data_IF_269959344721
#
_entry.id   IF_269959344721
#
_cell.length_a   1.000
_cell.length_b   1.000
_cell.length_c   1.000
_cell.angle_alpha   90.00
_cell.angle_beta   90.00
_cell.angle_gamma   90.00
#
_symmetry.space_group_name_H-M   'P 1'
#
loop_
_entity.id
_entity.type
_entity.pdbx_description
1 polymer ?
#
# COMPACT_ATOMS: atom_id res chain seq x y z
N UNK A 1 -16.25 -15.61 21.53
CA UNK A 1 -15.75 -15.00 20.38
C UNK A 1 -16.87 -15.20 18.97
N UNK A 2 -17.39 -13.84 18.07
CA UNK A 2 -18.22 -13.76 17.72
C UNK A 2 -17.29 -13.92 15.73
N UNK A 3 -18.25 -14.51 14.81
CA UNK A 3 -17.79 -14.74 13.50
C UNK A 3 -18.47 -14.42 12.69
N UNK A 4 -18.39 -13.26 11.85
CA UNK A 4 -18.94 -12.11 11.23
C UNK A 4 -18.27 -12.58 9.69
N UNK A 5 -19.41 -12.70 8.57
CA UNK A 5 -18.56 -13.12 7.04
C UNK A 5 -19.10 -11.69 6.21
N UNK A 6 -18.30 -11.45 5.61
CA UNK A 6 -18.47 -9.69 4.89
C UNK A 6 -19.67 -10.79 3.55
N UNK A 7 -19.97 -9.12 3.43
CA UNK A 7 -21.32 -9.37 2.43
C UNK A 7 -20.85 -8.72 1.03
N UNK A 8 -19.89 -8.50 1.20
CA UNK A 8 -19.05 -7.57 -0.06
C UNK A 8 -18.66 -6.82 -0.09
N UNK A 9 -17.90 -6.27 -1.10
CA UNK A 9 -16.75 -5.22 -1.39
C UNK A 9 -16.96 -4.14 -0.52
N UNK A 10 -16.40 -3.49 0.49
CA UNK A 10 -16.32 -2.23 1.29
C UNK A 10 -17.11 -2.35 2.39
N UNK A 11 -18.19 -3.91 3.16
CA UNK A 11 -18.55 -4.28 3.85
C UNK A 11 -17.97 -4.54 5.21
N UNK A 12 -16.95 -4.86 4.95
CA UNK A 12 -15.61 -5.11 6.44
C UNK A 12 -15.63 -4.53 7.34
N UNK A 13 -15.57 -2.83 7.05
CA UNK A 13 -15.15 -1.63 7.13
C UNK A 13 -16.16 -1.43 8.66
N UNK A 14 -17.40 -1.57 7.80
CA UNK A 14 -18.75 -1.51 8.70
C UNK A 14 -19.11 -2.07 9.78
N UNK A 15 -19.01 -3.76 9.35
CA UNK A 15 -18.46 -4.95 9.84
C UNK A 15 -18.15 -4.74 11.46
N UNK A 16 -16.02 -4.55 11.05
CA UNK A 16 -15.57 -4.27 12.03
C UNK A 16 -16.08 -3.27 13.16
N UNK A 17 -16.46 -2.02 13.20
CA UNK A 17 -17.20 -0.68 13.66
C UNK A 17 -18.21 -1.29 14.69
N UNK A 18 -19.15 -2.03 13.94
CA UNK A 18 -20.35 -2.56 15.02
C UNK A 18 -20.15 -3.45 16.12
N UNK A 19 -19.38 -4.27 15.61
CA UNK A 19 -18.54 -4.99 16.73
C UNK A 19 -17.75 -4.10 17.75
N UNK A 20 -16.82 -3.48 17.38
CA UNK A 20 -15.91 -2.53 18.32
C UNK A 20 -16.78 -1.90 19.44
N UNK A 21 -17.95 -1.04 18.72
CA UNK A 21 -19.13 -0.19 19.34
C UNK A 21 -19.94 -1.30 20.32
N UNK A 22 -20.03 -2.88 20.29
CA UNK A 22 -20.59 -3.92 20.72
C UNK A 22 -19.85 -4.08 22.18
N UNK A 23 -18.69 -3.76 22.21
CA UNK A 23 -17.74 -3.88 23.06
C UNK A 23 -16.64 -5.34 22.89
N UNK A 24 -16.39 -5.16 21.33
CA UNK A 24 -15.12 -6.12 21.15
C UNK A 24 -13.57 -5.66 21.91
N UNK A 25 -13.12 -7.10 22.23
CA UNK A 25 -11.68 -6.12 22.75
C UNK A 25 -10.33 -6.12 21.65
N UNK A 26 -10.43 -7.44 21.03
CA UNK A 26 -9.99 -8.12 19.40
C UNK A 26 -10.78 -7.86 18.24
N UNK A 27 -10.18 -7.34 17.16
CA UNK A 27 -11.15 -7.77 15.42
C UNK A 27 -9.49 -8.71 15.15
N UNK A 28 -10.18 -9.36 15.37
CA UNK A 28 -9.41 -10.52 13.58
C UNK A 28 -9.54 -10.76 12.36
N UNK A 29 -9.43 -10.28 11.68
CA UNK A 29 -9.37 -9.58 10.06
C UNK A 29 -8.85 -11.04 9.01
N UNK A 30 -9.63 -12.43 8.83
CA UNK A 30 -9.27 -13.26 7.84
C UNK A 30 -9.75 -12.80 6.58
N UNK A 31 -8.50 -12.48 5.97
CA UNK A 31 -8.97 -12.11 4.35
C UNK A 31 -7.36 -12.09 3.67
N UNK A 32 -7.74 -11.20 2.63
CA UNK A 32 -6.34 -10.85 2.03
C UNK A 32 -6.31 -8.48 1.92
N UNK A 33 -5.50 -8.12 1.50
CA UNK A 33 -4.58 -7.17 1.91
C UNK A 33 -5.91 -5.92 1.95
N UNK A 34 -6.70 -6.61 0.43
CA UNK A 34 -8.36 -5.22 0.69
C UNK A 34 -9.38 -5.38 1.88
N UNK A 35 -9.17 -6.90 1.65
CA UNK A 35 -10.11 -7.04 3.23
C UNK A 35 -9.77 -6.22 4.63
N UNK A 36 -8.13 -6.88 4.89
CA UNK A 36 -7.61 -6.31 5.90
C UNK A 36 -7.45 -4.39 6.23
N UNK A 37 -7.56 -4.25 4.74
CA UNK A 37 -7.72 -2.26 4.55
C UNK A 37 -8.44 -2.10 4.82
N UNK A 38 -9.68 -2.67 4.09
CA UNK A 38 -11.04 -1.87 4.73
C UNK A 38 -11.72 -2.52 6.64
N UNK A 39 -11.26 -3.74 6.85
CA UNK A 39 -11.15 -3.45 8.86
C UNK A 39 -10.91 -2.53 9.41
N UNK A 40 -9.53 -2.51 8.32
CA UNK A 40 -8.82 -0.87 9.75
C UNK A 40 -9.10 0.29 9.74
N UNK A 41 -9.71 0.49 8.20
CA UNK A 41 -10.04 1.25 8.13
C UNK A 41 -11.63 1.75 9.04
N UNK A 42 -12.83 0.68 9.32
CA UNK A 42 -13.35 0.69 10.52
C UNK A 42 -13.01 0.33 11.97
N UNK A 43 -11.68 0.43 12.01
CA UNK A 43 -11.15 -0.02 13.54
C UNK A 43 -10.19 1.35 13.58
N UNK A 44 -9.98 2.73 12.71
CA UNK A 44 -9.09 3.88 13.24
C UNK A 44 -9.87 4.27 14.31
N UNK A 45 -8.65 4.97 14.87
CA UNK A 45 -8.80 5.54 16.48
C UNK A 45 -9.61 4.81 17.30
N UNK A 46 -10.26 3.49 17.15
CA UNK A 46 -10.92 2.77 18.03
C UNK A 46 -9.81 2.32 19.50
N UNK A 47 -8.67 2.05 19.24
CA UNK A 47 -7.91 1.70 20.44
C UNK A 47 -7.72 0.08 20.55
N UNK A 48 -9.23 -0.67 19.94
CA UNK A 48 -8.78 -2.09 19.36
C UNK A 48 -7.72 -2.88 18.68
N UNK A 49 -7.40 -3.28 19.27
CA UNK A 49 -6.07 -4.20 18.22
C UNK A 49 -6.94 -5.34 17.31
N UNK A 50 -6.04 -5.03 16.48
CA UNK A 50 -5.99 -5.45 14.85
C UNK A 50 -5.38 -6.72 15.16
N UNK A 51 -5.95 -8.42 15.00
CA UNK A 51 -5.05 -8.87 14.21
C UNK A 51 -5.58 -9.69 13.13
N UNK A 52 -4.04 -10.19 12.27
CA UNK A 52 -4.28 -10.86 10.85
C UNK A 52 -3.98 -12.69 10.79
N UNK A 53 -5.18 -12.37 9.92
CA UNK A 53 -4.95 -14.15 9.18
C UNK A 53 -4.97 -14.38 7.61
N UNK A 54 -3.78 -14.66 7.34
CA UNK A 54 -3.55 -14.13 5.37
C UNK A 54 -4.15 -15.12 4.93
N UNK A 55 -5.22 -14.93 4.56
CA UNK A 55 -6.04 -15.60 3.53
C UNK A 55 -6.11 -14.83 1.76
N UNK A 56 -5.61 -14.25 1.80
CA UNK A 56 -5.18 -13.63 0.13
C UNK A 56 -4.08 -14.15 -0.61
N UNK A 57 -4.14 -13.58 -1.84
CA UNK A 57 -3.14 -14.07 -2.45
C UNK A 57 -1.14 -13.40 -2.65
N UNK A 58 -1.30 -11.95 -2.06
CA UNK A 58 -0.59 -11.18 -1.97
C UNK A 58 0.26 -10.70 -0.76
N UNK A 59 -0.86 -10.96 0.10
CA UNK A 59 -0.93 -10.99 1.93
C UNK A 59 0.31 -10.00 2.17
N UNK A 60 0.55 -9.16 1.61
CA UNK A 60 1.73 -7.87 1.66
C UNK A 60 1.82 -7.53 2.98
N UNK A 61 0.84 -7.28 3.82
CA UNK A 61 0.76 -6.99 5.48
C UNK A 61 1.37 -7.77 6.11
N UNK A 62 1.23 -9.05 6.38
CA UNK A 62 1.59 -10.42 6.84
C UNK A 62 2.99 -11.07 6.16
N UNK A 63 3.51 -10.49 4.99
CA UNK A 63 4.79 -11.02 4.72
C UNK A 63 5.47 -9.92 5.22
N UNK A 64 4.93 -8.76 5.31
CA UNK A 64 5.95 -7.56 5.96
C UNK A 64 6.05 -7.79 7.67
N UNK A 65 5.03 -8.37 8.19
CA UNK A 65 5.30 -8.39 9.58
C UNK A 65 6.25 -10.21 9.91
N UNK A 66 6.32 -10.92 8.76
CA UNK A 66 6.99 -11.90 8.86
C UNK A 66 5.95 -13.09 9.22
N UNK A 67 4.79 -13.04 8.89
CA UNK A 67 3.56 -14.02 9.80
C UNK A 67 3.72 -15.68 9.02
N UNK A 68 3.98 -15.14 8.07
CA UNK A 68 4.30 -16.45 7.35
C UNK A 68 3.01 -16.91 6.49
N UNK A 69 2.48 -18.02 6.19
CA UNK A 69 1.81 -18.57 4.76
C UNK A 69 1.00 -19.59 5.91
N UNK A 70 1.47 -20.47 6.89
CA UNK A 70 0.75 -21.40 7.65
C UNK A 70 -0.41 -20.79 8.53
N UNK A 71 -1.32 -21.09 8.40
CA UNK A 71 -2.62 -20.29 9.91
C UNK A 71 -2.49 -20.96 10.84
N UNK A 72 -2.01 -21.55 11.17
CA UNK A 72 -2.01 -22.79 12.12
C UNK A 72 -0.81 -22.39 13.19
N UNK A 73 0.12 -22.04 12.73
CA UNK A 73 1.04 -21.17 13.34
C UNK A 73 0.94 -19.86 13.81
N UNK A 74 0.06 -19.17 12.61
CA UNK A 74 0.11 -18.01 12.79
C UNK A 74 -1.30 -17.62 14.14
N UNK A 75 -1.55 -18.75 14.24
CA UNK A 75 -3.61 -18.65 15.31
C UNK A 75 -2.53 -19.50 16.73
N UNK A 76 -1.58 -20.50 16.83
CA UNK A 76 -1.39 -20.78 17.58
C UNK A 76 -0.05 -19.64 18.53
N UNK A 77 0.78 -18.68 17.58
CA UNK A 77 1.66 -17.69 18.48
C UNK A 77 0.25 -16.30 18.54
N UNK A 78 -0.30 -16.32 18.68
CA UNK A 78 -1.14 -14.92 18.16
C UNK A 78 -1.29 -14.46 19.93
N UNK A 79 -1.09 -15.25 21.29
CA UNK A 79 -1.04 -14.91 22.20
C UNK A 79 0.57 -14.09 22.57
N UNK A 80 1.17 -14.09 21.72
CA UNK A 80 2.46 -13.71 21.48
C UNK A 80 2.67 -12.41 21.28
N UNK A 81 1.90 -12.07 20.68
CA UNK A 81 1.39 -10.93 19.83
C UNK A 81 1.59 -9.79 20.18
N UNK A 82 2.36 -7.96 20.37
CA UNK A 82 2.37 -7.27 21.44
C UNK A 82 1.41 -6.53 20.39
N UNK A 83 0.18 -5.42 20.99
CA UNK A 83 -0.28 -4.27 20.43
C UNK A 83 0.55 -2.76 20.41
N UNK A 84 0.83 -2.43 18.88
CA UNK A 84 1.38 -1.73 18.81
C UNK A 84 0.78 -0.14 18.03
N UNK A 85 0.53 0.74 18.17
CA UNK A 85 0.55 2.24 17.64
C UNK A 85 0.84 2.04 16.87
N UNK A 86 0.28 2.66 15.48
CA UNK A 86 0.62 2.38 14.22
C UNK A 86 -0.20 4.10 13.48
N UNK A 87 1.05 4.43 12.43
CA UNK A 87 0.69 5.35 11.43
C UNK A 87 0.40 4.69 10.68
N UNK A 88 -0.97 5.31 9.90
CA UNK A 88 -1.38 5.07 8.33
C UNK A 88 -1.30 6.37 7.35
N UNK A 89 -1.66 5.67 6.24
CA UNK A 89 -1.25 6.41 5.01
C UNK A 89 -2.65 7.12 4.95
N UNK A 90 -2.76 8.33 4.08
CA UNK A 90 -4.37 8.62 4.09
C UNK A 90 -4.17 9.56 2.46
N UNK A 91 -4.79 9.19 1.55
CA UNK A 91 -5.34 10.20 0.18
C UNK A 91 -6.18 10.66 0.02
N UNK A 92 -6.09 11.84 -0.27
CA UNK A 92 -7.23 12.55 -1.00
C UNK A 92 -6.85 13.28 -2.48
N UNK A 93 -7.54 12.88 -3.16
CA UNK A 93 -7.93 12.61 -4.70
C UNK A 93 -9.02 13.22 -5.24
N UNK A 94 -8.59 13.19 -6.95
CA UNK A 94 -9.86 14.03 -7.90
C UNK A 94 -10.97 14.77 -7.14
N UNK A 95 -10.15 15.82 -7.15
CA UNK A 95 -10.12 17.29 -6.84
C UNK A 95 -10.82 17.03 -5.53
N UNK A 96 -10.74 16.67 -4.36
CA UNK A 96 -11.29 15.98 -3.06
C UNK A 96 -12.49 15.11 -2.67
N UNK A 97 -12.94 14.75 -4.00
CA UNK A 97 -14.00 13.56 -3.98
C UNK A 97 -13.73 12.26 -3.16
N UNK A 98 -12.34 12.10 -3.73
CA UNK A 98 -11.79 10.72 -3.17
C UNK A 98 -11.27 11.01 -1.50
N UNK A 99 -11.42 10.24 -0.47
CA UNK A 99 -10.60 10.80 0.60
C UNK A 99 -10.26 8.66 1.12
N UNK A 100 -9.36 8.36 1.59
CA UNK A 100 -9.05 7.00 1.67
C UNK A 100 -8.23 7.11 2.42
N UNK A 101 -8.17 6.01 3.67
CA UNK A 101 -6.82 5.54 4.29
C UNK A 101 -6.16 4.56 3.78
N UNK A 102 -5.00 4.31 3.77
CA UNK A 102 -4.44 2.84 3.28
C UNK A 102 -3.04 2.38 4.40
N UNK A 103 -2.81 1.15 4.49
CA UNK A 103 -1.63 0.28 5.13
C UNK A 103 -0.78 0.51 4.77
N UNK A 104 -0.38 -0.05 3.12
CA UNK A 104 0.56 -0.48 2.76
C UNK A 104 1.33 0.60 2.02
N UNK A 105 0.68 0.77 0.63
CA UNK A 105 0.91 2.18 -0.20
C UNK A 105 0.25 2.93 -0.84
N UNK A 106 0.65 3.94 -1.35
CA UNK A 106 0.11 5.04 -2.49
C UNK A 106 0.54 4.69 -3.81
N UNK A 107 0.32 4.31 -5.35
CA UNK A 107 1.56 4.27 -6.29
C UNK A 107 0.95 5.70 -7.05
N UNK A 108 1.41 6.07 -7.76
CA UNK A 108 1.03 7.56 -8.24
C UNK A 108 1.67 7.09 -9.89
N UNK A 109 0.56 7.76 -11.32
CA UNK A 109 1.43 7.07 -12.68
C UNK A 109 1.81 5.46 -13.12
N UNK A 110 2.72 5.25 -13.18
CA UNK A 110 2.85 4.01 -14.36
C UNK A 110 1.86 2.98 -13.46
N UNK A 111 2.54 2.86 -12.02
CA UNK A 111 1.97 1.40 -11.35
C UNK A 111 0.55 1.81 -11.56
N UNK A 112 -0.50 3.08 -10.55
CA UNK A 112 -1.42 2.57 -10.98
C UNK A 112 -1.88 2.91 -11.95
N UNK A 113 -1.55 3.01 -13.51
CA UNK A 113 -1.83 2.98 -14.60
C UNK A 113 -2.11 1.18 -15.03
N UNK A 114 -0.93 0.38 -14.29
CA UNK A 114 -0.87 -0.90 -14.52
C UNK A 114 -2.08 -1.54 -13.55
N UNK A 115 -2.28 -1.09 -12.61
CA UNK A 115 -3.94 -1.54 -11.87
C UNK A 115 -4.90 -1.01 -11.99
N UNK A 116 -4.85 0.13 -13.01
CA UNK A 116 -6.47 0.68 -13.66
C UNK A 116 -6.37 -0.57 -15.12
N UNK A 117 -5.61 -0.61 -15.65
CA UNK A 117 -6.10 -2.02 -16.60
C UNK A 117 -5.96 -3.08 -16.23
N UNK A 118 -5.37 -3.81 -14.91
CA UNK A 118 -5.97 -4.77 -14.97
C UNK A 118 -7.15 -5.21 -14.22
N UNK A 119 -7.74 -5.59 -15.19
CA UNK A 119 -9.55 -6.09 -14.84
C UNK A 119 -9.51 -7.13 -13.76
N UNK A 120 -10.22 -7.20 -13.18
CA UNK A 120 -10.34 -7.78 -11.93
C UNK A 120 -10.48 -9.22 -11.81
N UNK A 121 -11.01 -10.07 -13.22
CA UNK A 121 -10.74 -11.11 -13.56
C UNK A 121 -9.53 -11.79 -14.01
N UNK A 122 -8.87 -10.90 -14.10
CA UNK A 122 -7.49 -11.54 -14.73
C UNK A 122 -6.50 -10.98 -13.71
N UNK A 123 -7.04 -10.34 -12.25
CA UNK A 123 -6.29 -10.22 -11.02
C UNK A 123 -6.58 -11.38 -10.55
N UNK A 124 -7.61 -12.17 -10.36
CA UNK A 124 -7.84 -13.16 -9.89
C UNK A 124 -7.13 -14.57 -10.32
N UNK A 125 -7.57 -14.77 -11.37
CA UNK A 125 -6.60 -16.14 -11.72
C UNK A 125 -5.02 -15.89 -12.25
N UNK A 126 -4.33 -14.64 -12.60
CA UNK A 126 -2.77 -14.66 -12.64
C UNK A 126 -2.34 -13.98 -11.56
N UNK A 127 -2.78 -13.50 -10.44
CA UNK A 127 -2.24 -12.86 -9.26
C UNK A 127 -1.26 -12.45 -9.75
N UNK A 128 0.23 -11.91 -9.28
CA UNK A 128 1.54 -11.16 -9.20
C UNK A 128 1.13 -11.37 -11.04
N UNK A 129 1.95 -12.28 -11.89
CA UNK A 129 2.03 -12.81 -13.30
C UNK A 129 0.68 -11.58 -13.66
N UNK A 130 -0.12 -11.20 -13.82
CA UNK A 130 -1.50 -9.78 -14.45
C UNK A 130 -0.35 -9.07 -14.20
N UNK A 131 0.41 -8.07 -13.19
CA UNK A 131 0.68 -6.98 -13.53
C UNK A 131 1.84 -6.92 -14.26
N UNK A 132 2.72 -8.28 -13.84
CA UNK A 132 4.09 -8.23 -15.31
C UNK A 132 3.54 -7.39 -16.40
N UNK A 133 2.45 -8.64 -16.79
CA UNK A 133 2.19 -8.76 -18.41
C UNK A 133 1.44 -7.56 -18.80
N UNK A 134 0.44 -6.87 -17.57
CA UNK A 134 0.24 -5.51 -17.75
C UNK A 134 1.38 -4.61 -17.77
N UNK A 135 2.50 -4.70 -17.52
CA UNK A 135 3.47 -3.59 -17.26
C UNK A 135 4.37 -4.05 -18.54
N UNK A 136 4.06 -5.07 -19.11
CA UNK A 136 5.02 -5.35 -20.53
C UNK A 136 4.07 -4.49 -21.55
N UNK A 137 2.66 -4.87 -21.58
CA UNK A 137 2.06 -3.97 -22.71
C UNK A 137 2.38 -2.59 -22.89
N UNK A 138 3.67 -1.78 -21.69
CA UNK A 138 3.79 -0.14 -21.24
C UNK A 138 4.95 -0.45 -22.11
N UNK A 139 5.91 -1.06 -22.33
CA UNK A 139 7.01 -0.81 -22.98
C UNK A 139 7.38 -0.09 -24.40
N UNK A 140 8.38 1.07 -24.32
CA UNK A 140 8.09 1.58 -25.56
C UNK A 140 7.80 2.87 -25.87
N UNK A 141 6.35 2.83 -24.32
CA UNK A 141 5.23 4.05 -24.65
C UNK A 141 5.74 5.13 -23.60
N UNK A 142 5.52 6.85 -24.60
CA UNK A 142 5.96 7.73 -23.45
C UNK A 142 5.10 7.66 -22.75
N UNK A 143 5.69 7.91 -20.65
CA UNK A 143 4.92 7.63 -20.08
C UNK A 143 4.19 9.31 -19.40
N UNK A 144 3.30 9.17 -18.54
CA UNK A 144 2.35 10.97 -18.65
C UNK A 144 3.38 11.16 -17.03
N UNK A 145 3.58 12.53 -17.57
CA UNK A 145 4.85 13.42 -16.54
C UNK A 145 4.15 14.36 -15.35
N UNK A 146 4.13 14.11 -14.13
CA UNK A 146 3.59 15.10 -13.09
C UNK A 146 4.26 15.30 -12.15
N UNK A 147 4.24 16.46 -11.12
CA UNK A 147 5.48 17.33 -10.08
C UNK A 147 4.87 16.30 -8.86
N UNK A 148 5.70 16.30 -7.95
CA UNK A 148 5.93 15.42 -6.84
C UNK A 148 6.51 16.82 -5.69
N UNK A 149 5.98 17.31 -4.80
CA UNK A 149 6.34 18.29 -3.74
C UNK A 149 6.49 17.48 -2.91
N UNK A 150 7.50 17.51 -2.22
CA UNK A 150 7.95 17.24 -0.43
C UNK A 150 8.89 18.64 0.11
N UNK A 151 7.99 19.22 0.96
CA UNK A 151 8.56 20.18 2.09
C UNK A 151 9.17 21.23 0.45
N UNK A 152 8.37 21.43 -0.32
CA UNK A 152 8.41 22.73 -1.54
C UNK A 152 9.77 22.20 -2.22
N UNK A 153 10.41 20.99 -2.10
CA UNK A 153 11.01 20.53 -2.59
C UNK A 153 10.43 19.88 -4.28
N UNK A 154 10.20 20.70 -5.38
CA UNK A 154 9.26 20.07 -6.74
C UNK A 154 10.56 19.05 -7.60
N UNK A 155 10.28 17.60 -7.71
CA UNK A 155 10.64 17.04 -8.72
C UNK A 155 9.71 16.51 -10.20
N UNK A 156 9.97 16.44 -10.86
CA UNK A 156 9.10 15.64 -11.92
C UNK A 156 9.58 14.11 -12.05
N UNK A 157 8.30 13.27 -12.39
CA UNK A 157 8.61 12.15 -12.30
C UNK A 157 7.53 11.36 -12.94
N UNK A 158 7.87 9.61 -13.63
CA UNK A 158 6.50 8.80 -14.06
C UNK A 158 6.00 8.06 -13.27
N UNK A 159 6.99 7.97 -12.33
CA UNK A 159 5.96 6.60 -11.46
C UNK A 159 6.51 7.38 -10.06
N UNK A 160 5.45 7.80 -9.34
CA UNK A 160 6.11 7.63 -7.31
C UNK A 160 5.79 6.45 -6.64
N UNK A 161 6.26 5.74 -5.70
CA UNK A 161 6.02 4.91 -4.88
C UNK A 161 5.87 5.65 -3.39
N UNK A 162 5.00 5.48 -2.64
CA UNK A 162 4.97 5.84 -1.38
C UNK A 162 4.52 5.03 -0.24
N UNK A 163 5.64 4.68 0.43
CA UNK A 163 5.44 3.09 1.14
C UNK A 163 5.49 3.74 2.51
N UNK A 164 4.77 2.59 3.46
CA UNK A 164 4.98 2.31 4.47
C UNK A 164 5.28 0.97 5.06
N UNK A 165 5.86 0.06 4.14
CA UNK A 165 5.99 -1.29 4.30
C UNK A 165 7.71 -1.77 2.65
N UNK A 166 8.07 -1.99 3.15
CA UNK A 166 9.02 -2.70 2.43
C UNK A 166 8.86 -3.30 1.03
N UNK A 167 8.20 -4.23 1.29
CA UNK A 167 7.40 -5.16 0.37
C UNK A 167 6.55 -4.22 -0.57
N UNK A 168 7.18 -4.77 -1.84
CA UNK A 168 6.07 -4.55 -3.20
C UNK A 168 5.26 -5.42 -3.76
N UNK A 169 3.95 -6.08 -3.91
CA UNK A 169 3.72 -7.31 -4.60
C UNK A 169 4.47 -8.37 -4.41
N UNK A 170 5.11 -8.95 -3.56
CA UNK A 170 5.37 -9.84 -3.35
C UNK A 170 6.68 -10.23 -2.93
N UNK A 171 7.94 -10.58 -2.94
CA UNK A 171 8.97 -11.23 -2.31
C UNK A 171 10.11 -9.83 -2.68
N UNK A 172 9.70 -8.29 -3.50
CA UNK A 172 9.93 -7.72 -3.79
C UNK A 172 10.46 -6.41 -3.21
N UNK A 173 11.29 -5.89 -2.56
CA UNK A 173 11.38 -4.82 -1.78
C UNK A 173 12.24 -3.38 -2.58
N UNK A 174 10.94 -2.69 -2.33
CA UNK A 174 11.23 -1.37 -3.15
C UNK A 174 11.74 0.11 -2.28
N UNK A 175 10.69 -0.09 -0.86
CA UNK A 175 11.14 0.91 -0.20
C UNK A 175 11.81 -0.25 0.87
N UNK A 176 13.05 0.49 0.95
CA UNK A 176 14.03 -0.54 2.21
C UNK A 176 14.23 -0.40 3.65
N UNK A 177 14.03 0.81 3.95
CA UNK A 177 14.48 1.89 4.98
C UNK A 177 12.89 2.22 6.00
N UNK A 178 11.74 1.60 5.36
CA UNK A 178 10.83 1.64 6.15
C UNK A 178 10.13 1.05 7.01
N UNK A 179 9.18 0.66 8.08
CA UNK A 179 9.00 0.67 8.81
C UNK A 179 7.85 0.84 8.91
N UNK A 180 6.74 -0.24 9.45
CA UNK A 180 5.08 -0.03 10.18
C UNK A 180 5.22 1.13 11.29
N UNK A 181 6.44 1.25 11.68
CA UNK A 181 6.18 1.73 13.45
C UNK A 181 6.98 3.74 12.98
N UNK A 182 7.57 3.83 11.54
CA UNK A 182 7.53 4.79 11.24
C UNK A 182 6.70 6.21 11.14
N UNK A 183 6.67 7.30 11.53
CA UNK A 183 5.50 8.57 11.02
C UNK A 183 5.98 9.32 9.84
N UNK A 184 6.49 8.02 8.82
CA UNK A 184 7.01 8.92 7.43
C UNK A 184 6.69 7.89 6.69
N UNK A 185 6.51 7.86 5.38
CA UNK A 185 6.57 6.98 4.11
C UNK A 185 8.19 7.28 3.54
N UNK A 186 9.10 6.20 3.19
CA UNK A 186 9.47 6.08 2.22
C UNK A 186 9.16 5.88 0.70
N UNK A 187 9.54 7.21 0.16
CA UNK A 187 9.10 8.03 -1.27
C UNK A 187 10.12 7.43 -2.31
N UNK A 188 9.59 6.35 -2.93
CA UNK A 188 10.19 6.35 -4.38
C UNK A 188 10.17 7.19 -5.66
N UNK A 189 10.84 7.77 -6.41
CA UNK A 189 10.37 8.55 -7.51
C UNK A 189 11.40 8.05 -8.31
N UNK A 190 10.08 7.75 -9.56
CA UNK A 190 11.11 7.71 -11.05
C UNK A 190 10.71 8.42 -11.85
N UNK A 191 12.45 9.09 -12.19
CA UNK A 191 12.38 10.05 -13.12
C UNK A 191 12.51 9.35 -14.53
N UNK A 192 12.02 10.96 -15.30
CA UNK A 192 12.40 10.14 -16.99
C UNK A 192 10.66 9.76 -17.63
N UNK A 193 10.78 9.75 -19.10
CA UNK A 193 9.81 10.19 -19.94
C UNK A 193 9.54 9.05 -20.48
N UNK A 194 9.87 7.72 -20.60
CA UNK A 194 10.28 6.66 -21.28
C UNK A 194 10.03 5.34 -20.38
N UNK A 195 9.00 4.22 -20.77
CA UNK A 195 9.26 3.33 -19.64
C UNK A 195 10.32 2.60 -20.16
N UNK A 196 11.18 2.41 -21.16
CA UNK A 196 12.45 1.58 -21.44
C UNK A 196 13.58 1.39 -20.24
N UNK A 197 13.72 2.85 -19.25
CA UNK A 197 14.57 2.41 -18.01
C UNK A 197 13.96 1.90 -17.23
N UNK A 198 12.43 1.30 -17.22
CA UNK A 198 12.28 0.54 -16.09
C UNK A 198 12.41 -0.95 -16.00
N UNK A 199 13.11 -1.21 -17.50
CA UNK A 199 13.61 -2.83 -16.97
C UNK A 199 14.51 -2.68 -16.25
N UNK A 200 15.84 -1.81 -16.59
CA UNK A 200 16.79 -1.43 -15.40
C UNK A 200 16.43 -1.05 -14.18
N UNK A 201 16.08 -0.84 -13.65
CA UNK A 201 14.85 -0.40 -12.59
C UNK A 201 14.38 -1.56 -11.58
N UNK A 202 13.95 -2.69 -12.63
CA UNK A 202 13.58 -3.81 -12.19
C UNK A 202 14.35 -5.00 -11.80
N UNK A 203 15.67 -4.77 -12.83
CA UNK A 203 16.52 -5.47 -12.46
C UNK A 203 17.07 -4.75 -10.79
N UNK A 204 17.08 -3.58 -10.71
CA UNK A 204 17.80 -3.08 -9.76
C UNK A 204 17.08 -3.68 -8.42
N UNK A 205 15.59 -3.41 -8.39
CA UNK A 205 14.88 -3.92 -7.43
C UNK A 205 15.36 -5.78 -7.43
N UNK A 206 15.70 -6.58 -8.13
CA UNK A 206 16.03 -7.72 -8.00
C UNK A 206 17.57 -8.05 -7.31
N UNK A 207 18.46 -7.30 -7.82
CA UNK A 207 19.55 -7.12 -7.29
C UNK A 207 19.72 -6.13 -5.59
N UNK A 208 18.65 -5.44 -5.46
CA UNK A 208 18.69 -4.57 -4.40
C UNK A 208 19.80 -3.48 -4.29
N UNK A 209 19.86 -2.82 -5.29
CA UNK A 209 20.30 -2.11 -5.98
C UNK A 209 19.79 -0.74 -6.83
N UNK A 210 18.41 -0.56 -6.70
CA UNK A 210 17.47 0.41 -6.82
C UNK A 210 17.66 1.85 -6.13
N UNK A 211 17.92 2.13 -5.14
CA UNK A 211 18.14 3.51 -4.36
C UNK A 211 19.68 3.84 -4.75
N UNK A 212 20.87 3.28 -5.61
CA UNK A 212 21.63 4.43 -6.57
C UNK A 212 21.90 4.44 -7.79
N UNK A 213 20.76 3.84 -8.80
CA UNK A 213 20.41 4.20 -9.83
C UNK A 213 19.78 5.67 -10.33
N UNK A 214 20.93 5.81 -11.63
CA UNK A 214 20.73 7.28 -12.35
C UNK A 214 18.83 7.41 -12.59
N UNK A 215 17.99 8.24 -12.11
CA UNK A 215 16.72 8.26 -12.07
C UNK A 215 15.57 7.84 -11.13
N UNK A 216 16.46 7.60 -10.26
CA UNK A 216 15.56 6.48 -9.24
C UNK A 216 16.21 7.77 -7.31
N UNK A 217 15.12 8.37 -7.38
CA UNK A 217 15.16 9.05 -6.04
C UNK A 217 14.50 8.24 -4.59
N UNK A 218 15.20 8.54 -3.88
CA UNK A 218 14.37 8.09 -2.19
C UNK A 218 14.62 9.06 -1.33
N UNK A 219 13.41 9.18 -0.71
CA UNK A 219 13.62 10.21 -0.02
C UNK A 219 12.47 9.67 1.60
N UNK A 220 12.38 10.32 2.26
CA UNK A 220 11.28 10.30 3.79
C UNK A 220 10.39 11.40 3.59
N UNK A 221 9.20 11.46 3.56
CA UNK A 221 7.85 12.33 4.22
C UNK A 221 6.66 12.01 4.73
N UNK A 222 5.93 12.77 5.65
CA UNK A 222 5.01 12.64 6.08
C UNK A 222 4.28 13.24 5.24
N UNK A 223 4.30 13.68 4.32
CA UNK A 223 3.24 14.79 3.20
C UNK A 223 4.20 14.66 2.19
N UNK A 224 3.29 14.75 1.10
CA UNK A 224 3.64 14.62 -0.10
C UNK A 224 2.44 15.30 -0.99
N UNK A 225 2.21 16.45 -1.69
CA UNK A 225 1.40 16.95 -2.84
C UNK A 225 1.40 16.25 -4.20
N UNK A 226 1.08 16.02 -4.85
CA UNK A 226 0.91 15.60 -6.54
C UNK A 226 0.28 16.09 -7.25
N UNK A 227 0.52 16.49 -8.49
CA UNK A 227 -0.20 17.41 -9.41
C UNK A 227 0.21 17.24 -10.96
N UNK A 228 -0.42 17.39 -11.89
CA UNK A 228 -0.04 16.90 -13.21
C UNK A 228 -0.50 18.34 -14.07
N UNK A 229 -0.25 18.22 -15.16
CA UNK A 229 -0.57 19.12 -16.19
C UNK A 229 -2.67 18.95 -16.17
N UNK A 230 -3.27 19.65 -16.52
CA UNK A 230 -5.20 19.58 -16.70
C UNK A 230 -5.48 18.78 -18.18
N UNK A 231 -4.44 18.50 -18.76
CA UNK A 231 -4.95 16.99 -19.59
C UNK A 231 -4.20 16.27 -19.90
N UNK A 232 -3.09 15.70 -18.79
CA UNK A 232 -2.79 14.04 -18.54
C UNK A 232 -3.42 13.69 -17.12
N UNK A 233 -3.76 12.52 -17.58
CA UNK A 233 -4.06 11.48 -16.99
C UNK A 233 -3.47 10.76 -15.87
N UNK A 234 -3.26 10.74 -15.58
CA UNK A 234 -2.30 10.36 -14.31
C UNK A 234 -3.22 10.06 -13.16
N UNK A 235 -2.97 8.48 -13.04
CA UNK A 235 -3.69 7.72 -11.69
C UNK A 235 -3.13 7.31 -10.51
N UNK A 236 -3.92 6.99 -9.53
CA UNK A 236 -3.66 6.99 -8.40
C UNK A 236 -4.19 5.87 -7.75
N UNK A 237 -3.43 4.73 -7.20
CA UNK A 237 -3.79 3.56 -6.46
C UNK A 237 -3.49 3.53 -4.89
N UNK A 238 -4.17 2.73 -4.25
CA UNK A 238 -3.54 2.29 -2.68
C UNK A 238 -3.99 1.33 -2.32
N UNK A 239 -3.20 0.79 -2.01
CA UNK A 239 -2.81 -1.29 -1.48
C UNK A 239 -3.67 -2.04 -2.55
N UNK A 240 -2.76 -1.63 -3.91
CA UNK A 240 -3.52 -2.36 -5.30
C UNK A 240 -4.83 -2.50 -5.57
N UNK A 241 -5.52 -1.19 -5.51
CA UNK A 241 -6.63 -0.14 -5.72
C UNK A 241 -6.58 0.76 -6.06
N UNK A 242 -7.01 1.08 -7.66
CA UNK A 242 -7.68 2.23 -8.36
C UNK A 242 -8.41 2.62 -7.45
N UNK A 243 -8.06 4.37 -7.07
CA UNK A 243 -9.10 5.02 -6.18
C UNK A 243 -8.83 6.16 -6.93
N UNK A 244 -8.10 6.78 -7.76
CA UNK A 244 -8.51 8.49 -8.36
C UNK A 244 -7.60 8.81 -9.38
N UNK A 245 -7.48 10.33 -9.63
CA UNK A 245 -6.66 11.14 -10.35
C UNK A 245 -5.67 11.92 -9.95
N UNK A 246 -4.68 12.12 -10.25
CA UNK A 246 -4.16 13.68 -10.48
C UNK A 246 -5.14 14.93 -9.83
N UNK A 247 -5.33 16.02 -9.39
CA UNK A 247 -3.98 16.44 -8.05
C UNK A 247 -4.25 15.39 -6.98
N UNK A 248 -3.36 14.84 -6.28
CA UNK A 248 -3.38 14.26 -5.24
C UNK A 248 -2.71 15.07 -3.94
N UNK A 249 -3.16 14.93 -2.63
CA UNK A 249 -2.23 14.59 -1.68
C UNK A 249 -2.02 13.29 -0.79
N UNK A 250 -0.94 12.89 -0.52
CA UNK A 250 -1.07 11.73 0.55
C UNK A 250 -0.01 12.60 2.16
N UNK A 251 -0.98 11.88 3.36
CA UNK A 251 -0.27 12.13 4.30
C UNK A 251 -0.28 10.88 4.88
N UNK A 252 1.09 11.06 6.47
CA UNK A 252 0.79 10.09 7.19
C UNK A 252 -0.29 10.60 7.96
N UNK A 253 -1.66 9.77 8.87
CA UNK A 253 -1.91 9.73 9.61
C UNK A 253 -1.55 9.27 11.48
N UNK A 254 -0.88 10.05 12.02
CA UNK A 254 0.08 8.92 12.85
C UNK A 254 -1.03 8.56 14.17
N UNK A 255 -0.30 7.16 14.80
CA UNK A 255 -1.26 7.05 15.96
C UNK A 255 -2.97 6.53 15.78
N UNK A 256 -2.44 5.91 14.68
CA UNK A 256 -4.04 5.88 14.29
C UNK A 256 -4.71 4.50 14.61
N UNK A 257 -3.73 3.21 14.15
CA UNK A 257 -4.52 2.01 14.03
C UNK A 257 -3.76 1.59 15.11
N UNK A 258 -4.03 0.46 16.27
CA UNK A 258 -3.62 -0.41 17.08
C UNK A 258 -3.41 -2.02 16.14
N UNK A 259 -2.01 -2.29 16.00
CA UNK A 259 -1.71 -3.74 15.20
C UNK A 259 -1.39 -4.32 16.48
N UNK A 260 -1.76 -5.84 16.16
CA UNK A 260 -1.25 -6.91 16.89
C UNK A 260 0.06 -7.12 15.97
N UNK A 261 1.31 -7.07 16.63
CA UNK A 261 2.83 -7.30 15.80
C UNK A 261 3.57 -8.23 16.24
N UNK A 262 4.06 -9.49 15.79
CA UNK A 262 4.73 -10.21 16.61
C UNK A 262 6.37 -10.08 17.09
N UNK A 263 6.59 -10.03 18.01
CA UNK A 263 7.90 -9.76 19.32
C UNK A 263 9.14 -9.50 18.40
N UNK A 264 9.03 -10.11 17.27
CA UNK A 264 10.68 -9.94 16.08
C UNK A 264 10.47 -9.07 15.32
N UNK A 265 9.53 -8.61 15.33
CA UNK A 265 8.87 -7.10 14.07
C UNK A 265 9.26 -6.22 14.61
N UNK A 266 10.71 -5.52 13.97
CA UNK A 266 10.94 -4.03 14.19
C UNK A 266 12.35 -4.68 15.23
N UNK A 267 13.22 -5.69 14.73
CA UNK A 267 14.06 -6.32 15.57
C UNK A 267 15.19 -6.02 14.70
#
# INVERSE_FOLDING_TARGET
MTVAATEGPRSAGGIARRHIDGGADLVLAAGGDGTINEVAEGMLHSGVPLALLPFGTANVLAEEMKLGQKLERVTERLGEFQPHRISVGHVTCDGGKVSRHFLLMAGVGLDAEVVYRVSTPLKARAGKLAYWLAGGGILGRRLAQFQVDVDGRRRQCSFALLSKVRNYGGDFEIARRVSLFDDEFEVVLFEGHSSVPYLKYLAGVMTNRLAGMKGVTVLHASRVDLSAPEDDRVYVQIDGEFVGRLPAQVRIVPDALTLLVPPEYGR
#
